data_IF_533450399029
#
_entry.id   IF_533450399029
#
_cell.length_a   1.000
_cell.length_b   1.000
_cell.length_c   1.000
_cell.angle_alpha   90.00
_cell.angle_beta   90.00
_cell.angle_gamma   90.00
#
_symmetry.space_group_name_H-M   'P 1'
#
loop_
_entity.id
_entity.type
_entity.pdbx_description
1 polymer ?
#
# COMPACT_ATOMS: atom_id res chain seq x y z
N UNK A 1 -17.76 16.07 -20.12
CA UNK A 1 -17.02 16.24 -20.97
C UNK A 1 -17.02 16.95 -21.58
N UNK A 2 -17.68 18.34 -21.61
CA UNK A 2 -17.66 19.70 -22.35
C UNK A 2 -16.56 20.65 -21.87
N UNK A 3 -16.51 21.09 -20.44
CA UNK A 3 -15.88 21.76 -19.61
C UNK A 3 -14.10 21.38 -19.84
N UNK A 4 -14.27 20.06 -19.57
CA UNK A 4 -12.66 19.79 -20.24
C UNK A 4 -11.72 19.58 -21.15
N UNK A 5 -12.29 19.31 -22.37
CA UNK A 5 -12.64 19.90 -23.77
C UNK A 5 -11.93 21.29 -24.12
N UNK A 6 -13.01 22.34 -23.79
CA UNK A 6 -12.91 23.76 -23.90
C UNK A 6 -11.97 24.57 -22.97
N UNK A 7 -11.27 23.50 -22.01
CA UNK A 7 -9.87 23.85 -21.23
C UNK A 7 -8.71 22.98 -21.87
N UNK A 8 -8.53 22.21 -23.03
CA UNK A 8 -8.00 21.58 -23.48
C UNK A 8 -6.80 20.58 -22.90
N UNK A 9 -7.58 19.78 -21.38
CA UNK A 9 -7.29 19.49 -20.34
C UNK A 9 -7.18 17.75 -21.47
N UNK A 10 -5.94 17.07 -20.81
CA UNK A 10 -5.87 15.69 -21.00
C UNK A 10 -6.99 14.88 -20.52
N UNK A 11 -6.91 13.37 -21.01
CA UNK A 11 -8.40 12.83 -20.02
C UNK A 11 -7.86 12.20 -18.99
N UNK A 12 -8.14 12.22 -17.72
CA UNK A 12 -7.88 11.46 -16.34
C UNK A 12 -9.13 11.79 -15.78
N UNK A 13 -8.95 10.17 -14.78
CA UNK A 13 -10.26 10.56 -14.00
C UNK A 13 -10.75 11.59 -12.86
N UNK A 14 -8.97 12.14 -12.35
CA UNK A 14 -9.14 13.27 -11.84
C UNK A 14 -9.60 14.63 -12.84
N UNK A 15 -9.07 14.42 -13.72
CA UNK A 15 -9.88 15.63 -14.03
C UNK A 15 -11.01 15.83 -15.09
N UNK A 16 -11.64 14.80 -15.02
CA UNK A 16 -12.41 14.69 -15.61
C UNK A 16 -13.57 14.67 -14.73
N UNK A 17 -13.51 14.50 -12.92
CA UNK A 17 -14.29 14.93 -11.77
C UNK A 17 -14.33 16.56 -11.59
N UNK A 18 -12.99 16.89 -11.51
CA UNK A 18 -12.96 18.44 -11.41
C UNK A 18 -13.59 19.35 -12.60
N UNK A 19 -14.14 18.16 -13.59
CA UNK A 19 -15.13 19.53 -14.93
C UNK A 19 -16.51 19.17 -14.87
N UNK A 20 -16.43 18.80 -13.24
CA UNK A 20 -18.14 18.50 -13.08
C UNK A 20 -18.91 19.85 -12.86
N UNK A 21 -20.05 20.36 -13.72
CA UNK A 21 -20.89 21.05 -12.78
C UNK A 21 -20.51 22.51 -13.59
N UNK A 22 -21.17 23.83 -12.94
CA UNK A 22 -20.28 25.14 -13.82
C UNK A 22 -19.01 25.45 -12.91
N UNK A 23 -18.03 25.41 -14.08
CA UNK A 23 -16.19 25.60 -14.27
C UNK A 23 -16.17 26.41 -14.80
N UNK A 24 -15.58 27.32 -14.33
CA UNK A 24 -15.15 28.84 -15.52
C UNK A 24 -14.15 28.59 -16.33
N UNK A 25 -12.88 28.47 -15.31
CA UNK A 25 -11.61 28.11 -15.52
C UNK A 25 -11.01 27.35 -14.38
N UNK A 26 -10.13 26.25 -14.59
CA UNK A 26 -9.75 25.06 -13.91
C UNK A 26 -7.89 25.41 -14.59
N UNK A 27 -7.12 26.43 -12.81
CA UNK A 27 -5.97 26.39 -12.90
C UNK A 27 -5.28 25.39 -12.43
N UNK A 28 -4.36 24.72 -12.70
CA UNK A 28 -3.55 23.09 -12.21
C UNK A 28 -2.20 23.85 -12.13
N UNK A 29 -1.93 23.86 -10.97
CA UNK A 29 -0.05 24.41 -10.65
C UNK A 29 0.46 22.75 -10.09
N UNK A 30 1.45 22.71 -10.70
CA UNK A 30 2.19 21.30 -10.13
C UNK A 30 1.78 20.29 -9.51
N UNK A 31 0.93 19.40 -10.51
CA UNK A 31 0.23 18.01 -10.14
C UNK A 31 0.93 16.50 -9.77
N UNK A 32 1.21 16.38 -8.39
CA UNK A 32 1.30 14.58 -8.43
C UNK A 32 0.14 14.12 -7.71
N UNK A 33 -0.54 13.67 -8.20
CA UNK A 33 -1.86 13.20 -7.84
C UNK A 33 -0.81 11.75 -7.40
N UNK A 34 -1.74 11.83 -5.78
CA UNK A 34 -1.48 10.72 -4.95
C UNK A 34 -2.46 9.35 -5.35
N UNK A 35 -1.99 8.63 -5.98
CA UNK A 35 -2.74 7.08 -6.36
C UNK A 35 -2.88 6.73 -5.11
N UNK A 36 -4.30 6.11 -5.12
CA UNK A 36 -4.65 5.34 -3.96
C UNK A 36 -5.19 4.12 -4.56
N UNK A 37 -4.80 2.60 -3.78
CA UNK A 37 -5.56 1.72 -4.32
C UNK A 37 -6.18 0.71 -2.89
N UNK A 38 -7.54 0.82 -3.30
CA UNK A 38 -8.28 -0.05 -1.89
C UNK A 38 -7.74 -1.47 -2.08
N UNK A 39 -7.20 -1.50 -1.02
CA UNK A 39 -6.66 -3.05 -0.16
C UNK A 39 -7.00 -3.86 0.31
N UNK A 40 -8.44 -3.47 1.54
CA UNK A 40 -8.89 -4.13 2.23
C UNK A 40 -8.36 -4.48 3.28
N UNK A 41 -9.08 -4.74 4.01
CA UNK A 41 -8.73 -5.03 5.79
C UNK A 41 -8.65 -6.50 6.48
N UNK A 42 -8.38 -6.96 5.17
CA UNK A 42 -7.31 -8.69 5.40
C UNK A 42 -9.10 -9.82 5.47
N UNK A 43 -9.12 -11.20 5.13
CA UNK A 43 -10.09 -11.18 5.22
C UNK A 43 -10.60 -12.76 6.53
N UNK A 44 -11.61 -12.45 6.74
CA UNK A 44 -12.07 -12.75 7.24
C UNK A 44 -12.53 -14.85 7.69
N UNK A 45 -11.71 -15.04 6.77
CA UNK A 45 -11.32 -16.54 6.27
C UNK A 45 -10.45 -16.99 7.28
N UNK A 46 -11.02 -18.07 8.06
CA UNK A 46 -10.04 -18.81 8.91
C UNK A 46 -9.36 -19.53 8.87
N UNK A 47 -9.89 -20.55 7.77
CA UNK A 47 -9.58 -21.61 7.29
C UNK A 47 -9.19 -21.67 5.66
N UNK A 48 -7.42 -21.86 5.33
CA UNK A 48 -7.86 -21.92 3.66
C UNK A 48 -8.41 -23.57 3.17
N UNK A 49 -8.83 -23.07 2.26
CA UNK A 49 -9.13 -24.40 1.39
C UNK A 49 -8.46 -24.70 0.19
N UNK A 50 -8.80 -26.37 -0.65
CA UNK A 50 -8.29 -26.29 -1.47
C UNK A 50 -9.18 -26.17 -2.89
N UNK A 51 -9.15 -26.29 -3.76
CA UNK A 51 -9.68 -26.06 -4.96
C UNK A 51 -11.23 -26.90 -5.02
N UNK A 52 -11.92 -27.69 -4.03
CA UNK A 52 -13.08 -28.45 -3.82
C UNK A 52 -13.38 -27.93 -2.76
N UNK A 53 -12.82 -27.23 -1.54
CA UNK A 53 -13.35 -26.48 -0.48
C UNK A 53 -12.97 -27.20 0.86
N UNK A 54 -12.36 -28.18 0.50
CA UNK A 54 -11.41 -29.11 1.39
C UNK A 54 -10.30 -28.37 2.70
N UNK A 55 -10.24 -28.24 3.96
CA UNK A 55 -9.66 -27.20 4.69
C UNK A 55 -7.86 -27.71 4.90
N UNK A 56 -7.39 -26.85 4.38
CA UNK A 56 -5.74 -27.55 3.78
C UNK A 56 -5.29 -26.64 5.56
N UNK A 57 -5.04 -25.27 5.70
CA UNK A 57 -4.74 -24.82 6.43
C UNK A 57 -5.49 -23.66 7.52
N UNK A 58 -5.03 -23.69 8.75
CA UNK A 58 -6.00 -22.74 9.91
C UNK A 58 -5.08 -21.46 9.87
N UNK A 59 -5.42 -20.33 9.92
CA UNK A 59 -4.87 -18.74 9.32
C UNK A 59 -5.09 -18.18 11.11
N UNK A 60 -4.18 -18.28 12.16
CA UNK A 60 -3.79 -17.55 12.59
C UNK A 60 -5.01 -15.87 13.40
N UNK A 61 -5.10 -16.07 14.25
CA UNK A 61 -6.09 -14.77 14.88
C UNK A 61 -4.86 -13.92 14.69
N UNK A 62 -4.00 -14.14 15.10
CA UNK A 62 -2.76 -13.02 15.73
C UNK A 62 -2.69 -12.03 14.15
N UNK A 63 -2.74 -10.92 14.53
CA UNK A 63 -2.85 -9.96 13.18
C UNK A 63 -1.33 -9.07 13.97
N UNK A 64 -0.99 -8.67 15.00
CA UNK A 64 -0.03 -8.15 14.92
C UNK A 64 1.06 -8.68 15.77
N UNK A 65 2.33 -8.49 14.89
CA UNK A 65 3.57 -9.56 15.14
C UNK A 65 4.95 -8.55 15.57
N UNK A 66 5.17 -8.18 16.61
CA UNK A 66 6.23 -7.83 16.90
C UNK A 66 5.89 -5.59 17.03
N UNK A 67 4.84 -5.81 16.83
CA UNK A 67 4.02 -4.34 17.05
C UNK A 67 3.64 -3.94 15.85
N UNK A 68 3.82 -4.67 14.69
CA UNK A 68 3.14 -4.50 13.33
C UNK A 68 1.76 -4.96 12.54
N UNK A 69 1.52 -4.88 11.82
CA UNK A 69 0.18 -5.83 10.93
C UNK A 69 0.87 -5.23 9.52
N UNK A 70 0.27 -6.38 8.86
CA UNK A 70 0.44 -6.60 7.44
C UNK A 70 -0.52 -5.53 6.99
N UNK A 71 0.25 -4.66 5.92
CA UNK A 71 -0.32 -3.17 5.34
C UNK A 71 0.30 -1.84 5.82
N UNK A 72 0.78 -2.29 7.03
CA UNK A 72 1.65 -0.85 7.46
C UNK A 72 2.44 -0.28 6.68
N UNK A 73 2.92 0.90 6.53
CA UNK A 73 3.74 1.38 5.65
C UNK A 73 5.18 1.92 6.65
N UNK A 74 6.25 1.77 6.33
CA UNK A 74 7.31 1.28 7.47
C UNK A 74 9.19 2.05 6.05
N UNK A 75 9.31 2.60 7.17
CA UNK A 75 10.81 2.73 6.62
C UNK A 75 11.93 2.04 7.72
N UNK A 76 12.20 1.08 6.71
CA UNK A 76 13.35 0.49 7.38
C UNK A 76 14.77 1.01 7.16
N UNK A 77 15.81 1.07 7.79
CA UNK A 77 17.18 1.64 8.14
C UNK A 77 18.04 0.33 8.10
N UNK A 78 18.29 -0.63 7.39
CA UNK A 78 19.67 -1.48 7.95
C UNK A 78 20.94 -1.06 7.55
N UNK A 79 21.22 -1.08 8.94
CA UNK A 79 23.04 -0.46 9.22
C UNK A 79 23.85 -1.98 9.47
N UNK A 80 23.41 -3.11 9.26
CA UNK A 80 24.37 -4.56 9.40
C UNK A 80 23.77 -5.98 8.59
N UNK A 81 24.58 -6.51 7.87
CA UNK A 81 24.68 -7.51 7.03
C UNK A 81 24.05 -7.54 5.92
N UNK A 82 24.08 -8.50 5.14
CA UNK A 82 23.84 -8.49 3.22
C UNK A 82 22.79 -7.71 2.99
N UNK A 83 22.06 -7.07 3.54
CA UNK A 83 20.65 -5.79 2.89
C UNK A 83 21.22 -4.66 3.67
N UNK A 84 22.22 -3.97 3.60
CA UNK A 84 22.53 -2.89 4.10
C UNK A 84 21.67 -1.80 2.95
N UNK A 85 20.84 -0.62 3.70
CA UNK A 85 19.91 0.44 2.80
C UNK A 85 18.94 0.53 3.82
N UNK A 86 18.24 1.57 2.97
CA UNK A 86 16.57 2.24 3.62
C UNK A 86 16.04 1.63 2.36
N UNK A 87 15.00 1.30 2.69
CA UNK A 87 14.05 0.95 2.15
C UNK A 87 12.14 1.27 2.78
N UNK A 88 11.60 1.93 2.06
CA UNK A 88 10.59 2.50 2.29
C UNK A 88 9.32 1.84 1.21
N UNK A 89 8.22 1.13 2.31
CA UNK A 89 7.57 0.78 1.83
C UNK A 89 6.39 -0.07 3.01
N UNK A 90 5.16 -1.23 1.83
CA UNK A 90 4.63 -1.59 2.56
C UNK A 90 4.72 -2.89 3.36
N UNK A 91 4.93 -3.50 4.80
CA UNK A 91 5.35 -4.35 5.39
C UNK A 91 4.07 -5.39 4.97
N UNK A 92 4.37 -7.22 4.85
CA UNK A 92 4.19 -8.38 4.96
C UNK A 92 5.02 -8.83 6.10
N UNK A 93 4.15 -8.87 7.43
CA UNK A 93 4.63 -9.20 8.96
C UNK A 93 4.89 -10.78 9.08
N UNK A 94 5.43 -11.49 9.52
CA UNK A 94 5.54 -12.83 10.09
C UNK A 94 5.64 -12.86 11.49
N UNK A 95 6.01 -14.01 12.63
CA UNK A 95 5.83 -14.40 13.47
C UNK A 95 7.18 -14.32 14.10
N UNK A 96 8.00 -14.70 13.07
CA UNK A 96 9.40 -14.70 13.27
C UNK A 96 10.14 -13.17 13.39
N UNK A 97 9.30 -12.30 12.75
CA UNK A 97 9.74 -11.04 13.46
C UNK A 97 10.58 -10.95 11.90
N UNK A 98 10.82 -11.40 11.26
CA UNK A 98 11.23 -10.83 9.93
C UNK A 98 10.37 -10.66 8.61
N UNK A 99 10.39 -9.86 8.29
CA UNK A 99 9.22 -9.22 7.44
C UNK A 99 9.36 -8.81 5.69
N UNK A 100 8.66 -9.17 5.15
CA UNK A 100 8.98 -8.77 3.49
C UNK A 100 8.56 -7.20 3.57
N UNK A 101 9.26 -5.91 2.85
CA UNK A 101 8.73 -4.73 2.48
C UNK A 101 9.00 -5.01 0.85
N UNK A 102 7.00 -4.23 0.67
CA UNK A 102 7.07 -4.13 -1.06
C UNK A 102 7.49 -2.62 -0.91
N UNK A 103 8.55 -2.26 -2.00
CA UNK A 103 9.46 -1.17 -2.27
C UNK A 103 8.67 -0.80 -3.96
N UNK A 104 9.29 0.18 -3.91
CA UNK A 104 9.13 1.06 -5.37
C UNK A 104 9.69 0.42 -6.56
N UNK A 105 10.99 -0.52 -5.78
CA UNK A 105 11.97 -1.17 -6.77
C UNK A 105 11.55 -2.46 -6.42
N UNK A 106 11.07 -3.22 -5.96
CA UNK A 106 10.57 -4.60 -5.67
C UNK A 106 9.99 -4.70 -4.21
N UNK A 107 10.27 -6.11 -3.90
CA UNK A 107 9.91 -6.66 -2.56
C UNK A 107 11.24 -7.39 -2.10
N UNK A 108 11.37 -6.44 -1.01
CA UNK A 108 13.08 -6.99 -0.24
C UNK A 108 12.16 -8.03 1.03
N UNK A 109 12.73 -8.81 0.93
CA UNK A 109 12.58 -10.11 1.77
C UNK A 109 13.31 -10.09 3.04
N UNK A 110 12.86 -10.73 4.29
CA UNK A 110 13.16 -10.79 5.44
C UNK A 110 14.29 -9.60 6.15
N UNK A 111 13.45 -8.47 6.09
CA UNK A 111 14.21 -7.52 7.20
C UNK A 111 13.49 -7.62 8.73
N UNK A 112 14.87 -7.37 9.34
CA UNK A 112 14.07 -7.65 11.15
C UNK A 112 13.48 -6.31 11.45
N UNK A 113 12.25 -6.78 12.18
CA UNK A 113 11.42 -5.60 12.83
C UNK A 113 12.34 -4.76 13.48
N UNK A 114 13.29 -4.70 14.19
CA UNK A 114 13.76 -3.82 14.83
C UNK A 114 14.33 -2.73 13.78
N UNK A 115 14.96 -3.09 13.19
CA UNK A 115 14.78 -1.69 12.34
C UNK A 115 13.69 -0.99 11.44
N UNK A 116 12.38 -1.41 11.40
CA UNK A 116 11.19 -0.80 10.76
C UNK A 116 10.77 0.04 12.15
N UNK A 117 10.50 1.38 11.04
CA UNK A 117 10.06 2.32 12.06
C UNK A 117 8.61 2.78 11.37
N UNK A 118 7.39 3.13 12.03
CA UNK A 118 6.36 3.23 11.86
C UNK A 118 6.36 4.69 10.16
N UNK A 119 5.79 4.36 9.16
CA UNK A 119 5.37 5.87 8.50
C UNK A 119 3.71 5.80 9.05
N UNK A 120 3.05 4.91 8.34
CA UNK A 120 1.61 5.06 8.30
C UNK A 120 1.01 3.34 8.98
N UNK A 121 -0.03 3.92 9.58
CA UNK A 121 -0.68 2.40 10.22
C UNK A 121 -2.09 2.16 8.71
N UNK A 122 -2.04 0.68 9.01
CA UNK A 122 -2.80 -0.22 7.96
C UNK A 122 -4.44 0.74 7.96
N UNK A 123 -4.00 1.03 6.87
CA UNK A 123 -5.89 1.41 7.04
C UNK A 123 -7.12 1.23 5.91
N UNK A 124 -6.16 0.46 4.91
CA UNK A 124 -7.03 -0.74 4.03
C UNK A 124 -6.66 0.05 2.31
N UNK A 125 -6.04 1.31 2.32
CA UNK A 125 -5.47 1.78 1.34
C UNK A 125 -3.92 1.17 0.99
N UNK A 126 -3.83 1.36 -0.30
CA UNK A 126 -2.34 1.36 -0.76
C UNK A 126 -1.79 2.48 -1.60
N UNK A 127 -0.70 3.46 -1.43
CA UNK A 127 -0.59 5.07 -1.73
C UNK A 127 0.95 4.38 -2.67
N UNK A 128 0.60 5.32 -3.68
CA UNK A 128 1.66 5.91 -4.37
C UNK A 128 1.68 6.54 -5.58
N UNK A 129 2.89 7.69 -5.49
CA UNK A 129 3.42 8.61 -6.31
C UNK A 129 3.82 8.22 -7.71
#
# INVERSE_FOLDING_TARGET
KFNRCRQNLPKTHWLDAANVGKVDTLIIEGYQPLLIAAKGHGTRKICRTNKYGFPIRYCLRTKIHKGFKTGDIVRAVVTKGKKIGTYVGRVATRKSGYFNISTKSGLVQGISHKYCQFIHRKDGYAYRH
#
